data_IF_068350473930
#
_entry.id   IF_068350473930
#
_cell.length_a   1.000
_cell.length_b   1.000
_cell.length_c   1.000
_cell.angle_alpha   90.00
_cell.angle_beta   90.00
_cell.angle_gamma   90.00
#
_symmetry.space_group_name_H-M   'P 1'
#
loop_
_entity.id
_entity.type
_entity.pdbx_description
1 polymer ?
#
# COMPACT_ATOMS: atom_id res chain seq x y z
N UNK A 1 91.45 -5.22 38.18
CA UNK A 1 90.72 -3.41 38.66
C UNK A 1 89.64 -3.54 37.18
N UNK A 2 88.23 -2.92 38.01
CA UNK A 2 86.72 -2.81 37.14
C UNK A 2 86.99 -2.67 35.73
N UNK A 3 86.15 -2.58 34.99
CA UNK A 3 84.47 -3.11 35.02
C UNK A 3 83.82 -3.12 34.16
N UNK A 4 82.54 -3.40 33.95
CA UNK A 4 81.60 -3.85 32.81
C UNK A 4 81.55 -2.35 31.85
N UNK A 5 81.35 -2.99 30.44
CA UNK A 5 79.56 -2.75 30.30
C UNK A 5 79.14 -3.43 28.69
N UNK A 6 77.91 -4.19 28.83
CA UNK A 6 77.52 -4.64 27.52
C UNK A 6 76.38 -3.34 26.67
N UNK A 7 76.32 -3.92 25.39
CA UNK A 7 75.57 -4.21 24.18
C UNK A 7 74.90 -4.66 23.27
N UNK A 8 73.75 -4.82 23.32
CA UNK A 8 73.06 -5.51 21.94
C UNK A 8 73.48 -5.95 20.62
N UNK A 9 73.28 -6.85 20.12
CA UNK A 9 72.92 -7.36 18.37
C UNK A 9 71.80 -6.94 18.09
N UNK A 10 71.56 -6.41 17.11
CA UNK A 10 70.07 -6.48 16.28
C UNK A 10 70.84 -6.85 14.79
N UNK A 11 69.70 -8.18 14.12
CA UNK A 11 69.99 -8.61 13.13
C UNK A 11 68.94 -8.38 12.45
N UNK A 12 69.07 -7.74 10.96
CA UNK A 12 68.17 -7.17 10.26
C UNK A 12 67.51 -8.82 9.29
N UNK A 13 65.99 -9.37 8.93
CA UNK A 13 65.87 -10.38 8.68
C UNK A 13 65.11 -9.47 7.39
N UNK A 14 64.73 -10.38 6.42
CA UNK A 14 64.05 -9.35 5.32
C UNK A 14 62.91 -10.33 5.24
N UNK A 15 61.39 -9.79 5.31
CA UNK A 15 60.40 -10.59 4.90
C UNK A 15 59.66 -9.85 3.93
N UNK A 16 59.39 -10.73 2.83
CA UNK A 16 59.01 -10.47 1.79
C UNK A 16 57.24 -10.18 2.30
N UNK A 17 56.85 -8.75 1.55
CA UNK A 17 54.92 -8.45 1.43
C UNK A 17 54.47 -9.13 0.56
N UNK A 18 53.14 -10.10 1.13
CA UNK A 18 52.21 -10.21 0.29
C UNK A 18 51.01 -9.50 0.56
N UNK A 19 50.69 -8.54 -0.35
CA UNK A 19 49.83 -7.82 -0.78
C UNK A 19 48.33 -8.45 -0.92
N UNK A 20 47.74 -8.32 0.01
CA UNK A 20 46.26 -9.02 0.26
C UNK A 20 45.44 -8.18 -0.17
N UNK A 21 44.17 -8.38 -1.28
CA UNK A 21 43.42 -7.89 -1.77
C UNK A 21 42.28 -7.54 -0.65
N UNK A 22 42.49 -6.21 -0.04
CA UNK A 22 41.43 -5.37 1.19
C UNK A 22 39.90 -5.58 0.35
N UNK A 23 39.04 -6.04 0.54
CA UNK A 23 38.04 -5.59 0.09
C UNK A 23 37.59 -4.16 1.34
N UNK A 24 37.16 -2.95 -0.35
CA UNK A 24 36.86 -2.04 0.52
C UNK A 24 35.53 -1.87 1.21
N UNK A 25 35.37 -1.49 2.46
CA UNK A 25 34.20 -1.83 2.90
C UNK A 25 33.48 -0.84 2.39
N UNK A 26 31.73 -1.00 2.00
CA UNK A 26 31.03 -1.02 1.03
C UNK A 26 30.90 0.66 1.68
N UNK A 27 31.10 1.81 0.71
CA UNK A 27 30.55 2.85 0.55
C UNK A 27 28.92 3.44 1.48
N UNK A 28 28.85 3.65 2.80
CA UNK A 28 27.58 3.83 2.90
C UNK A 28 26.79 5.14 1.81
N UNK A 29 26.12 4.63 1.32
CA UNK A 29 24.96 5.83 0.43
C UNK A 29 24.55 6.63 1.54
N UNK A 30 24.66 7.83 1.54
CA UNK A 30 23.70 8.78 2.25
C UNK A 30 21.87 8.39 1.95
N UNK A 31 21.83 7.81 3.32
CA UNK A 31 20.46 7.58 3.11
C UNK A 31 19.42 9.11 3.38
N UNK A 32 18.82 9.56 2.09
CA UNK A 32 18.79 11.14 2.15
C UNK A 32 17.57 11.02 3.32
N UNK A 33 17.11 10.79 4.47
CA UNK A 33 16.32 11.07 5.23
C UNK A 33 15.50 12.31 5.05
N UNK A 34 14.81 12.50 4.32
CA UNK A 34 13.88 13.40 3.81
C UNK A 34 12.99 14.16 5.25
N UNK A 35 13.05 14.76 5.92
CA UNK A 35 12.45 14.80 6.59
C UNK A 35 10.83 15.30 6.35
N UNK A 36 9.81 14.94 6.40
CA UNK A 36 8.68 15.15 5.70
C UNK A 36 7.73 16.40 6.22
N UNK A 37 8.24 17.51 5.40
CA UNK A 37 8.19 18.88 5.66
C UNK A 37 6.50 19.01 4.20
N UNK A 38 5.89 19.61 5.19
CA UNK A 38 4.37 19.68 4.96
C UNK A 38 4.21 20.76 3.56
N UNK A 39 4.40 20.28 2.22
CA UNK A 39 4.85 21.27 1.09
C UNK A 39 3.33 21.57 0.51
N UNK A 40 2.73 22.41 0.87
CA UNK A 40 1.40 23.01 0.46
C UNK A 40 1.55 22.89 -0.99
N UNK A 41 1.04 22.06 -2.03
CA UNK A 41 0.92 21.37 -3.67
C UNK A 41 -0.20 20.81 -3.88
N UNK A 42 -1.19 20.55 -3.39
CA UNK A 42 -2.13 19.54 -3.56
C UNK A 42 -2.94 20.04 -4.69
N UNK A 43 -2.88 19.38 -6.15
CA UNK A 43 -4.07 19.43 -6.64
C UNK A 43 -5.34 19.11 -6.18
N UNK A 44 -6.50 19.16 -6.32
CA UNK A 44 -7.80 19.11 -6.22
C UNK A 44 -8.08 18.06 -7.31
N UNK A 45 -8.80 16.83 -6.97
CA UNK A 45 -8.94 15.40 -7.72
C UNK A 45 -10.00 16.21 -9.24
N UNK A 46 -9.77 15.99 -10.12
CA UNK A 46 -10.35 16.34 -11.24
C UNK A 46 -11.47 15.62 -12.11
N UNK A 47 -11.06 14.41 -11.64
CA UNK A 47 -11.31 13.51 -12.58
C UNK A 47 -12.19 11.99 -11.09
N UNK A 48 -12.21 12.73 -10.04
CA UNK A 48 -13.20 11.67 -8.84
C UNK A 48 -12.40 10.90 -8.06
N UNK A 49 -12.54 10.77 -6.62
CA UNK A 49 -12.02 9.83 -5.85
C UNK A 49 -13.46 9.58 -5.46
N UNK A 50 -12.58 7.59 -4.74
CA UNK A 50 -13.67 6.94 -3.94
C UNK A 50 -12.73 6.88 -2.50
N UNK A 51 -13.55 7.20 -1.53
CA UNK A 51 -12.60 7.20 -0.13
C UNK A 51 -13.61 6.05 0.69
N UNK A 52 -12.74 5.42 1.79
CA UNK A 52 -13.31 4.65 2.57
C UNK A 52 -12.21 5.79 4.47
N UNK A 53 -12.59 5.80 5.34
CA UNK A 53 -12.02 5.99 6.59
C UNK A 53 -11.64 5.29 8.00
N UNK A 54 -10.47 5.50 8.14
CA UNK A 54 -9.71 4.32 9.28
C UNK A 54 -10.26 5.34 10.39
N UNK A 55 -10.37 4.30 11.38
CA UNK A 55 -11.22 4.35 12.51
C UNK A 55 -12.46 4.48 12.55
N UNK A 56 -13.18 3.48 13.70
CA UNK A 56 -14.47 3.83 13.81
C UNK A 56 -14.93 4.94 14.68
N UNK A 57 -16.14 4.94 14.59
CA UNK A 57 -17.27 5.95 14.93
C UNK A 57 -17.67 7.44 13.73
N UNK A 58 -18.54 7.86 13.72
CA UNK A 58 -19.13 8.55 13.23
C UNK A 58 -18.13 9.99 12.69
N UNK A 59 -18.02 10.27 11.64
CA UNK A 59 -17.61 11.22 11.05
C UNK A 59 -18.31 12.15 9.98
N UNK A 60 -17.79 13.31 8.95
CA UNK A 60 -18.30 14.26 8.60
C UNK A 60 -17.80 14.65 7.46
N UNK A 61 -17.81 14.35 6.11
CA UNK A 61 -16.94 15.03 4.87
C UNK A 61 -17.87 16.17 4.08
N UNK A 62 -17.61 17.35 4.30
CA UNK A 62 -18.12 18.16 3.86
C UNK A 62 -19.94 18.42 4.20
N UNK A 63 -20.79 18.09 3.69
CA UNK A 63 -22.18 18.39 3.98
C UNK A 63 -22.67 16.41 3.97
N UNK A 64 -21.84 15.75 3.97
CA UNK A 64 -22.17 14.11 4.78
C UNK A 64 -21.88 14.07 5.69
N UNK A 65 -22.76 13.18 6.63
CA UNK A 65 -22.52 13.06 7.85
C UNK A 65 -22.77 11.33 8.21
N UNK A 66 -22.08 11.32 9.22
CA UNK A 66 -22.64 9.82 10.02
C UNK A 66 -21.63 8.60 9.12
N UNK A 67 -21.01 9.25 8.18
CA UNK A 67 -19.90 8.00 7.68
C UNK A 67 -18.71 7.73 8.45
N UNK A 68 -19.12 6.11 8.59
CA UNK A 68 -18.42 5.18 9.26
C UNK A 68 -17.30 4.75 8.70
N UNK A 69 -16.38 3.71 9.00
CA UNK A 69 -15.43 3.01 8.73
C UNK A 69 -15.61 1.92 7.83
N UNK A 70 -16.62 1.48 7.46
CA UNK A 70 -17.36 0.79 6.64
C UNK A 70 -17.97 0.97 4.85
N UNK A 71 -18.16 2.78 5.06
CA UNK A 71 -18.78 3.62 4.12
C UNK A 71 -17.47 3.85 3.29
N UNK A 72 -18.05 3.96 1.92
CA UNK A 72 -17.48 4.59 0.84
C UNK A 72 -18.05 5.76 0.28
N UNK A 73 -17.06 7.19 0.33
CA UNK A 73 -17.50 8.37 -0.05
C UNK A 73 -16.88 8.79 -1.40
N UNK A 74 -17.75 9.29 -2.35
CA UNK A 74 -17.30 9.93 -3.22
C UNK A 74 -17.07 11.27 -3.34
N UNK A 75 -15.63 11.56 -4.02
CA UNK A 75 -15.35 13.22 -4.21
C UNK A 75 -15.00 13.89 -5.07
N UNK A 76 -16.22 14.58 -5.72
CA UNK A 76 -16.35 14.97 -7.39
C UNK A 76 -14.87 15.92 -7.43
N UNK A 77 -14.25 16.56 -6.65
CA UNK A 77 -13.39 17.56 -6.55
C UNK A 77 -13.87 18.75 -6.01
N UNK A 78 -15.22 18.44 -5.79
CA UNK A 78 -15.75 19.90 -4.69
C UNK A 78 -16.65 19.49 -3.48
N UNK A 79 -17.44 18.44 -3.93
CA UNK A 79 -18.86 17.60 -2.96
C UNK A 79 -18.38 16.75 -2.64
N UNK A 80 -18.80 15.80 -1.38
CA UNK A 80 -18.66 14.85 -1.00
C UNK A 80 -19.94 13.75 -0.92
N UNK A 81 -20.31 13.05 -1.47
CA UNK A 81 -21.49 12.10 -1.51
C UNK A 81 -21.22 10.75 -0.98
N UNK A 82 -21.95 9.98 -0.15
CA UNK A 82 -22.24 9.07 0.29
C UNK A 82 -22.31 7.67 -0.68
N UNK A 83 -21.40 7.18 -0.84
CA UNK A 83 -21.76 6.16 -2.06
C UNK A 83 -22.09 4.88 -2.27
N UNK A 84 -20.86 4.68 -0.69
CA UNK A 84 -22.07 2.67 -0.40
C UNK A 84 -22.00 3.35 1.26
N UNK A 85 -23.10 2.45 1.40
CA UNK A 85 -23.19 2.56 2.85
C UNK A 85 -23.21 1.14 3.63
N UNK A 86 -22.13 1.41 4.53
CA UNK A 86 -22.19 -0.46 4.91
C UNK A 86 -22.99 -0.73 6.17
N UNK A 87 -23.44 -0.12 6.61
CA UNK A 87 -23.78 -0.36 7.45
C UNK A 87 -25.68 -0.72 7.44
N UNK A 88 -26.19 -0.71 5.91
CA UNK A 88 -27.40 -0.99 5.28
C UNK A 88 -27.35 -2.40 4.83
N UNK A 89 -26.03 -3.32 4.57
CA UNK A 89 -25.79 -4.03 4.06
C UNK A 89 -24.73 -5.33 5.10
N UNK A 90 -25.20 -4.86 6.13
CA UNK A 90 -24.79 -5.78 7.34
C UNK A 90 -23.25 -6.28 7.44
N UNK A 91 -22.45 -4.97 7.05
CA UNK A 91 -20.91 -4.77 7.34
C UNK A 91 -20.24 -3.93 7.96
N UNK A 92 -21.59 -3.24 8.49
CA UNK A 92 -21.50 -2.12 9.40
C UNK A 92 -21.17 -2.22 11.11
N UNK A 93 -20.38 -3.38 11.17
CA UNK A 93 -18.97 -3.90 12.22
C UNK A 93 -18.20 -4.00 11.96
N UNK A 94 -17.98 -4.20 10.71
CA UNK A 94 -16.42 -4.62 9.88
C UNK A 94 -15.35 -3.22 10.22
N UNK A 95 -14.14 -3.06 9.30
CA UNK A 95 -13.62 -2.18 9.02
C UNK A 95 -13.23 -2.39 7.77
N UNK A 96 -13.87 -1.53 6.98
CA UNK A 96 -13.05 -1.36 4.89
C UNK A 96 -11.25 -1.39 4.76
N UNK A 97 -10.67 -2.38 4.27
CA UNK A 97 -9.44 -2.04 4.73
C UNK A 97 -8.88 -1.83 3.00
N UNK A 98 -9.27 -2.24 2.12
CA UNK A 98 -9.64 -2.10 0.43
C UNK A 98 -10.43 -2.18 -0.05
N UNK A 99 -10.28 -1.15 -1.34
CA UNK A 99 -12.00 -0.78 -2.27
C UNK A 99 -11.23 -0.77 -3.82
N UNK A 100 -11.75 -2.03 -4.93
CA UNK A 100 -11.68 -1.31 -6.43
C UNK A 100 -12.81 -1.35 -6.51
N UNK A 101 -13.41 0.08 -7.52
CA UNK A 101 -13.97 0.13 -8.45
C UNK A 101 -13.86 -0.82 -9.48
N UNK A 102 -14.97 -1.70 -10.03
CA UNK A 102 -15.27 -2.84 -11.37
C UNK A 102 -15.75 -2.30 -12.26
N UNK A 103 -16.91 -1.68 -11.95
CA UNK A 103 -18.17 -1.36 -13.02
C UNK A 103 -19.42 -0.27 -11.87
N UNK A 104 -20.11 0.02 -12.60
CA UNK A 104 -21.32 0.85 -12.15
C UNK A 104 -22.10 0.39 -10.69
N UNK A 105 -22.06 -0.99 -11.09
CA UNK A 105 -22.94 -1.61 -10.39
C UNK A 105 -21.97 -3.06 -9.16
N UNK A 106 -20.89 -2.84 -9.04
CA UNK A 106 -20.01 -3.28 -8.86
C UNK A 106 -18.86 -3.12 -8.26
N UNK A 107 -18.57 -3.54 -6.76
CA UNK A 107 -17.17 -2.91 -5.88
C UNK A 107 -16.55 -4.14 -5.73
N UNK A 108 -14.90 -4.22 -5.20
CA UNK A 108 -14.36 -5.48 -4.57
C UNK A 108 -14.18 -4.73 -3.22
N UNK A 109 -14.12 -5.10 -2.14
CA UNK A 109 -13.66 -5.61 -0.67
C UNK A 109 -12.48 -6.19 0.02
N UNK A 110 -12.10 -5.70 0.72
CA UNK A 110 -11.64 -5.99 1.85
C UNK A 110 -11.53 -5.45 3.41
N UNK A 111 -11.42 -6.37 4.51
CA UNK A 111 -12.37 -6.00 5.72
C UNK A 111 -10.68 -6.35 6.78
N UNK A 112 -10.81 -5.64 7.61
CA UNK A 112 -9.49 -5.78 8.86
C UNK A 112 -9.38 -6.86 9.76
N UNK A 113 -10.70 -7.98 9.49
CA UNK A 113 -10.96 -8.61 10.25
C UNK A 113 -11.62 -10.01 9.77
N UNK A 114 -11.61 -11.28 9.72
CA UNK A 114 -12.67 -12.11 9.37
C UNK A 114 -14.13 -12.08 9.61
N UNK A 115 -14.99 -12.62 8.80
CA UNK A 115 -16.02 -12.53 9.11
C UNK A 115 -17.51 -13.51 8.60
N UNK A 116 -19.05 -13.46 8.63
CA UNK A 116 -19.33 -14.12 8.00
C UNK A 116 -20.30 -12.58 7.50
N UNK A 117 -20.35 -12.35 6.13
CA UNK A 117 -21.11 -11.73 5.28
C UNK A 117 -21.69 -12.35 4.06
N UNK A 118 -23.61 -11.92 4.23
CA UNK A 118 -24.27 -12.91 3.77
C UNK A 118 -24.27 -14.10 3.18
N UNK A 119 -23.94 -14.83 5.01
CA UNK A 119 -23.52 -16.28 5.07
C UNK A 119 -22.34 -16.56 4.41
N UNK A 120 -21.35 -15.79 3.95
CA UNK A 120 -20.29 -16.13 3.32
C UNK A 120 -19.33 -15.71 4.67
N UNK A 121 -17.87 -16.80 4.63
CA UNK A 121 -17.11 -16.95 5.84
C UNK A 121 -16.02 -16.24 4.78
N UNK A 122 -15.71 -15.49 5.39
CA UNK A 122 -14.29 -14.42 4.77
C UNK A 122 -13.20 -14.07 5.77
N UNK A 123 -12.11 -13.89 5.00
CA UNK A 123 -10.74 -14.13 6.11
C UNK A 123 -10.15 -12.23 5.63
N UNK A 124 -9.39 -11.81 7.17
CA UNK A 124 -8.93 -10.48 6.35
C UNK A 124 -7.85 -10.71 5.07
N UNK A 125 -7.31 -11.98 4.77
CA UNK A 125 -6.82 -12.01 3.67
C UNK A 125 -7.83 -11.94 2.11
N UNK A 126 -8.97 -12.12 2.55
CA UNK A 126 -9.85 -12.27 1.13
C UNK A 126 -10.32 -10.78 0.51
N UNK A 127 -10.71 -10.74 -0.80
CA UNK A 127 -11.94 -9.93 -1.31
C UNK A 127 -12.81 -10.10 -1.51
N UNK A 128 -14.43 -9.85 -0.80
CA UNK A 128 -14.98 -10.13 -1.24
C UNK A 128 -15.67 -8.99 -2.97
N UNK A 129 -16.63 -9.52 -3.49
CA UNK A 129 -17.32 -8.25 -4.45
C UNK A 129 -18.79 -8.00 -3.54
N UNK A 130 -19.07 -6.96 -3.65
CA UNK A 130 -20.51 -6.28 -3.73
C UNK A 130 -21.38 -6.34 -5.10
N UNK A 131 -22.29 -6.22 -5.42
CA UNK A 131 -23.07 -6.24 -6.01
C UNK A 131 -24.34 -5.44 -6.11
N UNK A 132 -24.41 -4.05 -6.10
CA UNK A 132 -25.12 -3.57 -5.95
C UNK A 132 -26.76 -3.22 -6.67
N UNK A 133 -27.85 -3.31 -5.91
CA UNK A 133 -29.14 -2.56 -6.98
C UNK A 133 -29.44 -1.55 -6.29
N UNK A 134 -28.53 -1.09 -5.39
CA UNK A 134 -28.82 0.45 -4.83
C UNK A 134 -27.77 1.36 -4.05
N UNK A 135 -27.15 2.31 -4.18
CA UNK A 135 -26.31 2.99 -3.48
C UNK A 135 -26.88 4.23 -2.56
N UNK A 136 -25.52 4.45 -1.99
CA UNK A 136 -25.97 5.84 -1.40
C UNK A 136 -26.53 5.56 0.23
N UNK A 137 -27.64 6.53 0.93
CA UNK A 137 -28.19 5.95 2.01
C UNK A 137 -28.99 5.32 2.27
N UNK A 138 -29.33 4.70 1.07
CA UNK A 138 -30.12 3.19 1.31
C UNK A 138 -29.32 2.11 0.34
N UNK A 139 -28.00 1.93 0.75
CA UNK A 139 -27.11 0.92 0.30
C UNK A 139 -28.02 -0.79 -0.01
N UNK A 140 -28.44 -1.26 -0.76
CA UNK A 140 -28.81 -2.72 -1.28
C UNK A 140 -28.22 -3.14 -2.44
N UNK A 141 -27.31 -4.80 -1.94
CA UNK A 141 -27.16 -5.20 -2.98
C UNK A 141 -27.14 -7.12 -2.13
N UNK A 142 -26.27 -7.26 -3.03
CA UNK A 142 -25.39 -9.24 -2.28
C UNK A 142 -23.95 -9.28 -2.39
N UNK A 143 -23.26 -10.03 -1.53
CA UNK A 143 -22.01 -10.03 -1.26
C UNK A 143 -21.51 -11.83 -1.80
N UNK A 144 -20.83 -11.85 -2.45
CA UNK A 144 -19.91 -13.15 -2.84
C UNK A 144 -18.32 -12.88 -2.61
N UNK A 145 -17.88 -14.12 -2.21
CA UNK A 145 -16.43 -14.46 -2.62
C UNK A 145 -15.88 -14.37 -3.57
N UNK A 146 -14.92 -12.93 -3.98
CA UNK A 146 -14.08 -12.92 -5.01
C UNK A 146 -12.84 -13.76 -5.27
N UNK A 147 -11.96 -13.48 -3.85
CA UNK A 147 -10.79 -14.32 -3.98
C UNK A 147 -10.92 -14.46 -2.77
N UNK A 148 -10.23 -15.60 -2.76
CA UNK A 148 -9.68 -16.54 -1.43
C UNK A 148 -8.42 -16.27 -1.45
N UNK A 149 -7.60 -15.54 -0.05
CA UNK A 149 -6.47 -15.39 -0.27
C UNK A 149 -5.40 -16.95 0.13
N UNK A 150 -5.89 -17.54 0.85
CA UNK A 150 -5.32 -18.48 2.13
C UNK A 150 -5.41 -19.88 0.83
N UNK A 151 -6.08 -19.65 -0.19
CA UNK A 151 -5.89 -21.34 -1.57
C UNK A 151 -4.92 -20.77 -2.17
N UNK A 152 -4.05 -19.10 -2.39
CA UNK A 152 -2.86 -18.84 -2.80
C UNK A 152 -1.91 -18.19 -2.11
N UNK A 153 -1.72 -18.70 -0.70
CA UNK A 153 -0.82 -18.33 0.60
C UNK A 153 -0.59 -17.38 1.34
N UNK A 154 -2.15 -16.80 1.04
CA UNK A 154 -1.99 -15.83 2.44
C UNK A 154 -2.11 -16.41 3.43
N UNK A 155 -1.76 -16.69 4.19
CA UNK A 155 -2.08 -17.60 5.38
C UNK A 155 -1.64 -17.04 6.98
N UNK A 156 -0.97 -15.95 6.84
CA UNK A 156 -0.48 -15.28 8.21
C UNK A 156 -1.23 -13.92 8.77
N UNK A 157 -1.16 -13.42 9.51
CA UNK A 157 -2.04 -11.93 10.23
C UNK A 157 -1.12 -10.67 9.75
N UNK A 158 0.07 -11.15 8.80
CA UNK A 158 0.40 -9.65 8.09
C UNK A 158 0.33 -10.16 6.72
N UNK A 159 -0.46 -10.66 5.97
CA UNK A 159 -1.01 -10.98 5.09
C UNK A 159 -2.46 -10.81 4.46
N UNK A 160 -2.89 -9.55 5.64
CA UNK A 160 -4.48 -8.87 5.37
C UNK A 160 -3.95 -8.31 4.39
N UNK A 161 -5.04 -8.47 3.32
CA UNK A 161 -5.15 -7.09 2.09
C UNK A 161 -5.70 -5.79 2.71
N UNK A 162 -4.68 -4.98 2.70
CA UNK A 162 -5.08 -3.92 2.52
C UNK A 162 -5.21 -3.02 1.47
N UNK A 163 -4.45 -2.83 0.44
CA UNK A 163 -5.02 -2.07 -1.08
C UNK A 163 -5.50 -3.14 -1.78
N UNK A 164 -6.41 -2.73 -2.78
CA UNK A 164 -6.48 -3.47 -4.12
C UNK A 164 -6.82 -2.77 -5.20
N UNK A 165 -6.32 -2.90 -6.44
CA UNK A 165 -7.22 -2.45 -7.94
C UNK A 165 -6.93 -3.49 -8.77
N UNK A 166 -8.18 -3.79 -9.74
CA UNK A 166 -8.52 -4.83 -10.50
C UNK A 166 -8.09 -3.85 -11.76
N UNK A 167 -7.02 -4.30 -12.41
CA UNK A 167 -6.83 -4.26 -13.59
C UNK A 167 -8.29 -4.96 -15.06
N UNK A 168 -7.95 -3.64 -15.99
CA UNK A 168 -8.92 -4.16 -17.16
C UNK A 168 -8.76 -5.70 -17.29
N UNK A 169 -7.78 -6.21 -17.98
CA UNK A 169 -7.96 -7.43 -17.71
C UNK A 169 -8.41 -8.48 -17.25
N UNK A 170 -8.73 -7.94 -16.05
CA UNK A 170 -8.79 -8.79 -14.77
C UNK A 170 -7.93 -9.55 -13.94
N UNK A 171 -6.82 -9.50 -14.33
CA UNK A 171 -5.61 -9.28 -13.15
C UNK A 171 -5.78 -8.46 -11.81
N UNK A 172 -5.39 -8.45 -10.82
CA UNK A 172 -5.07 -7.80 -9.52
C UNK A 172 -3.88 -7.26 -9.09
N UNK A 173 -3.87 -5.79 -8.72
CA UNK A 173 -3.50 -5.26 -7.61
C UNK A 173 -3.39 -5.93 -6.49
N UNK A 174 -2.64 -5.83 -5.60
CA UNK A 174 -2.93 -6.68 -4.07
C UNK A 174 -1.55 -6.15 -3.39
N UNK A 175 -1.73 -5.29 -1.70
CA UNK A 175 -0.86 -5.01 -0.80
C UNK A 175 -1.76 -5.72 0.06
N UNK A 176 -0.16 -5.59 1.05
CA UNK A 176 -0.86 -6.33 2.62
C UNK A 176 -0.21 -5.86 3.94
N UNK A 177 -0.37 -5.51 4.94
CA UNK A 177 -0.40 -4.95 5.97
C UNK A 177 1.32 -5.47 6.29
N UNK A 178 1.88 -6.60 6.02
CA UNK A 178 2.91 -7.00 6.12
C UNK A 178 3.44 -7.89 4.99
N UNK A 179 4.54 -8.71 5.47
CA UNK A 179 5.52 -9.21 4.36
C UNK A 179 4.49 -10.49 3.86
N UNK A 180 3.97 -10.38 2.87
CA UNK A 180 3.70 -11.04 2.16
C UNK A 180 4.63 -12.47 1.59
N UNK A 181 4.13 -13.58 2.15
CA UNK A 181 5.37 -14.81 1.77
C UNK A 181 3.98 -15.92 0.81
N UNK A 182 3.76 -15.79 -0.63
CA UNK A 182 3.20 -16.70 -1.58
C UNK A 182 4.03 -17.43 -2.40
N UNK A 183 3.52 -18.57 -2.86
CA UNK A 183 4.20 -19.09 -3.93
C UNK A 183 4.85 -18.85 -5.34
N UNK A 184 5.96 -18.79 -5.45
CA UNK A 184 6.45 -18.51 -6.77
C UNK A 184 7.24 -17.00 -6.31
N UNK A 185 7.63 -16.90 -5.58
CA UNK A 185 8.49 -15.48 -5.02
C UNK A 185 9.07 -15.93 -4.24
N UNK A 186 10.41 -14.97 -4.40
CA UNK A 186 11.93 -15.37 -3.45
C UNK A 186 11.52 -14.62 -2.13
N UNK A 187 11.75 -14.44 -0.97
CA UNK A 187 12.23 -13.12 -0.24
C UNK A 187 11.29 -13.20 0.66
N UNK A 188 9.70 -12.48 0.34
CA UNK A 188 8.84 -12.25 0.97
C UNK A 188 8.80 -10.81 0.58
N UNK A 189 7.46 -10.27 0.47
CA UNK A 189 7.12 -9.26 -0.31
C UNK A 189 7.26 -7.75 0.99
N UNK A 190 7.45 -6.69 1.26
CA UNK A 190 7.43 -6.05 2.29
C UNK A 190 5.76 -5.20 2.16
N UNK A 191 5.79 -4.71 3.23
CA UNK A 191 4.75 -4.10 3.30
C UNK A 191 4.04 -3.36 2.40
N UNK A 192 5.83 -2.10 2.18
CA UNK A 192 5.78 -1.06 1.14
C UNK A 192 5.50 -1.62 -0.70
N UNK A 193 5.21 -3.11 -0.69
CA UNK A 193 5.24 -3.49 -2.62
C UNK A 193 4.01 -3.86 -2.99
N UNK A 194 3.63 -3.98 -4.24
CA UNK A 194 2.59 -4.14 -4.66
C UNK A 194 2.69 -5.43 -5.70
N UNK A 195 1.44 -6.68 -5.00
CA UNK A 195 1.60 -7.47 -6.12
C UNK A 195 0.44 -8.22 -6.69
N UNK A 196 0.95 -8.57 -8.22
CA UNK A 196 -0.19 -8.70 -9.10
C UNK A 196 -0.25 -9.97 -9.37
N UNK A 197 -1.81 -10.33 -9.23
CA UNK A 197 -2.08 -11.32 -8.97
C UNK A 197 -2.94 -11.76 -10.41
N UNK A 198 -2.41 -12.88 -11.02
CA UNK A 198 -2.80 -13.40 -12.48
C UNK A 198 -3.94 -14.37 -12.13
N UNK A 199 -5.26 -14.30 -12.22
CA UNK A 199 -6.09 -15.30 -11.39
C UNK A 199 -6.18 -16.41 -12.61
N UNK A 200 -6.40 -17.84 -12.17
CA UNK A 200 -6.51 -19.04 -13.29
C UNK A 200 -8.12 -19.09 -12.77
N UNK A 201 -8.52 -19.34 -11.73
CA UNK A 201 -9.58 -19.25 -11.14
C UNK A 201 -9.91 -18.08 -9.46
N UNK A 202 -11.46 -17.60 -9.60
CA UNK A 202 -11.71 -16.81 -8.44
C UNK A 202 -12.77 -17.50 -7.74
N UNK A 203 -13.43 -17.46 -6.52
CA UNK A 203 -14.14 -17.68 -5.81
C UNK A 203 -13.71 -18.37 -4.57
N UNK A 204 -14.17 -18.92 -3.92
CA UNK A 204 -13.62 -19.95 -2.39
C UNK A 204 -12.90 -21.40 -3.16
N UNK A 205 -12.29 -20.98 -4.34
CA UNK A 205 -10.79 -22.12 -4.95
C UNK A 205 -10.49 -21.02 -5.96
N UNK A 206 -9.69 -20.30 -5.73
CA UNK A 206 -8.79 -19.44 -5.96
C UNK A 206 -7.66 -20.26 -6.50
N UNK A 207 -7.14 -19.92 -7.67
CA UNK A 207 -5.65 -20.25 -8.13
C UNK A 207 -5.19 -19.70 -9.28
N UNK A 208 -3.95 -18.97 -9.15
CA UNK A 208 -3.17 -18.26 -9.97
C UNK A 208 -1.68 -18.12 -9.76
N UNK A 209 -1.30 -17.02 -10.11
CA UNK A 209 0.58 -16.62 -9.86
C UNK A 209 0.66 -15.73 -9.20
N UNK A 210 1.58 -15.51 -8.93
CA UNK A 210 2.03 -13.83 -8.64
C UNK A 210 2.91 -13.52 -9.15
N UNK A 211 3.36 -12.28 -9.18
CA UNK A 211 5.06 -11.56 -9.93
C UNK A 211 4.49 -9.84 -8.71
N UNK A 212 5.87 -9.84 -8.73
CA UNK A 212 6.40 -8.15 -8.31
C UNK A 212 5.79 -7.28 -9.07
N UNK A 213 4.61 -6.58 -8.96
CA UNK A 213 4.45 -5.23 -10.03
C UNK A 213 5.47 -3.95 -9.17
N UNK A 214 5.34 -3.30 -7.95
CA UNK A 214 5.95 -2.56 -7.81
C UNK A 214 6.30 -2.99 -6.35
N UNK A 215 8.02 -2.71 -6.14
CA UNK A 215 8.83 -2.84 -5.15
C UNK A 215 8.91 -1.38 -5.01
N UNK A 216 8.33 -1.33 -3.05
CA UNK A 216 8.60 0.25 -2.92
C UNK A 216 9.79 1.10 -2.56
N UNK A 217 10.83 0.06 -2.06
CA UNK A 217 12.00 0.52 -1.50
C UNK A 217 12.86 0.56 -2.70
N UNK A 218 12.52 0.29 -3.92
CA UNK A 218 13.48 1.01 -4.83
C UNK A 218 12.93 2.00 -5.51
N UNK A 219 11.54 2.91 -4.57
CA UNK A 219 11.66 4.33 -4.64
C UNK A 219 11.77 4.99 -3.78
N UNK A 220 12.73 3.89 -2.89
CA UNK A 220 12.49 5.13 -1.66
C UNK A 220 11.24 5.11 -0.54
N UNK A 221 10.18 4.53 -0.09
CA UNK A 221 9.55 4.09 0.85
C UNK A 221 10.48 3.00 1.38
N UNK A 222 9.89 3.26 2.88
CA UNK A 222 10.66 2.71 4.01
C UNK A 222 9.76 1.61 4.02
N UNK A 223 11.08 0.48 4.71
CA UNK A 223 10.80 -0.66 4.90
C UNK A 223 9.96 -1.08 5.84
N UNK A 224 9.04 -0.19 6.62
CA UNK A 224 8.50 -0.03 7.83
C UNK A 224 7.22 0.43 7.52
N UNK A 225 6.63 0.24 8.77
CA UNK A 225 5.11 -0.29 9.21
C UNK A 225 4.36 1.07 8.55
N UNK A 226 4.75 2.09 8.40
CA UNK A 226 4.19 3.64 8.62
C UNK A 226 4.39 4.07 6.79
N UNK A 227 5.26 3.28 6.26
CA UNK A 227 5.58 3.63 4.71
C UNK A 227 4.91 2.47 3.74
N UNK A 228 4.28 1.59 4.45
CA UNK A 228 3.20 0.69 3.87
C UNK A 228 2.21 1.41 2.97
N UNK A 229 2.04 0.70 1.61
CA UNK A 229 1.17 1.23 0.86
C UNK A 229 -0.48 0.63 1.00
N UNK A 230 -1.02 1.49 1.90
CA UNK A 230 -2.49 1.43 2.10
C UNK A 230 -3.17 2.47 1.23
N UNK A 231 -3.69 1.78 -0.30
CA UNK A 231 -3.82 2.10 -1.01
C UNK A 231 -3.74 2.31 -2.43
N UNK A 232 -4.03 1.86 -3.39
CA UNK A 232 -3.71 1.75 -4.58
C UNK A 232 -5.13 1.81 -5.92
N UNK A 233 -4.40 2.83 -6.79
CA UNK A 233 -5.23 2.86 -8.09
C UNK A 233 -4.62 3.21 -9.30
N UNK A 234 -5.10 2.61 -10.51
CA UNK A 234 -4.49 3.18 -12.11
C UNK A 234 -5.00 3.53 -12.79
N UNK A 235 -4.42 4.82 -13.51
CA UNK A 235 -5.28 5.35 -14.92
C UNK A 235 -4.88 4.17 -16.11
N UNK A 236 -5.99 5.14 -16.57
CA UNK A 236 -5.72 4.72 -18.28
C UNK A 236 -4.01 4.52 -18.59
N UNK A 237 -3.53 5.29 -17.77
CA UNK A 237 -2.04 5.74 -18.84
C UNK A 237 -1.04 5.17 -17.94
N UNK A 238 -1.20 3.82 -16.72
CA UNK A 238 -0.46 2.95 -15.92
C UNK A 238 0.31 3.81 -14.90
N UNK A 239 -0.47 4.66 -14.39
CA UNK A 239 0.04 5.68 -13.55
C UNK A 239 -0.82 5.24 -12.06
N UNK A 240 0.22 5.24 -11.47
CA UNK A 240 -0.10 4.24 -9.90
C UNK A 240 -0.19 5.73 -9.39
N UNK A 241 -1.72 5.79 -8.57
CA UNK A 241 -1.74 6.54 -7.34
C UNK A 241 -1.74 5.78 -6.58
N UNK A 242 -1.04 6.34 -5.19
CA UNK A 242 -0.24 4.92 -4.21
C UNK A 242 -1.27 6.52 -2.69
N UNK A 243 -1.61 5.75 -1.66
CA UNK A 243 -1.51 6.39 -0.42
C UNK A 243 -0.73 5.31 0.67
N UNK A 244 -0.22 6.43 1.86
CA UNK A 244 0.57 4.95 2.72
C UNK A 244 0.10 5.13 4.08
N UNK A 245 -0.19 4.21 4.66
CA UNK A 245 -0.57 4.23 6.30
C UNK A 245 0.09 5.17 7.01
N UNK A 246 1.22 6.20 7.24
CA UNK A 246 1.64 7.27 7.43
C UNK A 246 2.11 7.67 6.53
N UNK A 247 3.25 8.54 7.21
CA UNK A 247 4.17 9.86 6.02
C UNK A 247 4.91 9.35 5.20
N UNK A 248 4.97 9.32 4.58
CA UNK A 248 6.27 9.04 2.94
C UNK A 248 7.03 10.02 2.63
N UNK A 249 8.37 9.32 2.18
CA UNK A 249 9.24 10.17 1.54
C UNK A 249 9.80 9.37 0.16
N UNK A 250 9.18 9.99 -0.64
CA UNK A 250 10.17 9.17 -2.35
C UNK A 250 11.04 10.48 -2.77
N UNK A 251 11.52 10.36 -4.04
CA UNK A 251 12.26 11.51 -5.18
C UNK A 251 11.60 12.12 -4.76
N UNK A 252 12.06 14.03 -4.97
CA UNK A 252 11.26 15.11 -5.12
C UNK A 252 9.88 14.72 -4.43
N UNK A 253 9.25 14.29 -3.39
CA UNK A 253 7.90 14.36 -3.00
C UNK A 253 7.51 13.81 -1.66
N UNK A 254 7.09 14.11 -0.58
CA UNK A 254 6.96 13.45 0.56
C UNK A 254 5.79 14.12 1.21
N UNK A 255 4.77 13.80 1.77
CA UNK A 255 3.46 13.51 2.43
C UNK A 255 3.64 13.01 3.64
N UNK A 256 1.94 13.43 4.06
CA UNK A 256 1.40 12.94 5.57
C UNK A 256 0.54 11.52 5.26
N UNK A 257 0.14 10.56 6.06
CA UNK A 257 -0.76 9.44 5.46
C UNK A 257 -1.85 9.97 5.35
N UNK A 258 -2.58 9.10 4.43
CA UNK A 258 -3.61 9.15 3.62
C UNK A 258 -3.40 10.32 2.76
N UNK A 259 -2.43 11.06 2.80
CA UNK A 259 -2.23 11.81 1.28
C UNK A 259 -2.05 10.98 0.01
N UNK A 260 -2.71 11.48 -1.31
CA UNK A 260 -2.28 10.58 -2.41
C UNK A 260 -1.33 11.34 -3.46
N UNK A 261 0.02 10.66 -3.88
CA UNK A 261 0.90 10.79 -4.42
C UNK A 261 0.60 9.76 -5.75
N UNK A 262 1.20 10.06 -6.88
CA UNK A 262 1.60 9.01 -8.40
C UNK A 262 3.03 9.06 -8.58
N UNK A 263 2.70 7.81 -8.84
CA UNK A 263 3.86 7.33 -9.50
C UNK A 263 3.36 7.01 -11.06
N UNK A 264 4.23 7.59 -12.18
CA UNK A 264 4.79 7.39 -13.77
C UNK A 264 5.17 6.35 -13.82
N UNK A 265 5.07 4.95 -14.04
CA UNK A 265 6.25 3.90 -13.89
C UNK A 265 7.11 4.31 -15.15
N UNK A 266 8.73 4.50 -14.91
CA UNK A 266 9.67 3.99 -15.98
C UNK A 266 10.54 2.74 -15.51
N UNK A 267 9.95 2.12 -14.63
CA UNK A 267 10.50 0.57 -15.02
C UNK A 267 9.49 -0.49 -13.58
N UNK A 268 9.40 -1.52 -13.63
CA UNK A 268 7.84 -2.13 -12.46
C UNK A 268 9.11 -3.39 -12.14
N UNK A 269 8.57 -4.21 -11.38
CA UNK A 269 9.36 -5.05 -10.68
C UNK A 269 10.44 -4.88 -9.45
N UNK A 270 11.28 -5.56 -9.35
CA UNK A 270 12.64 -5.70 -8.72
C UNK A 270 13.31 -4.28 -9.09
N UNK A 271 13.13 -3.61 -9.90
CA UNK A 271 13.78 -2.35 -10.39
C UNK A 271 12.80 -1.27 -10.54
N UNK A 272 11.82 -0.92 -10.00
CA UNK A 272 10.77 0.21 -9.76
C UNK A 272 11.54 1.43 -10.03
N UNK A 273 11.08 2.15 -11.01
CA UNK A 273 11.44 3.44 -11.18
C UNK A 273 10.26 4.52 -11.46
N UNK A 274 9.97 5.23 -10.60
CA UNK A 274 9.10 5.99 -10.99
C UNK A 274 9.37 8.04 -11.51
N UNK A 275 8.67 8.23 -12.10
CA UNK A 275 8.34 10.12 -12.06
C UNK A 275 7.36 10.41 -11.13
N UNK A 276 7.84 10.74 -10.11
CA UNK A 276 6.71 11.29 -9.12
C UNK A 276 6.27 12.65 -9.85
N UNK A 277 4.91 12.92 -9.31
CA UNK A 277 4.69 14.58 -9.70
C UNK A 277 5.42 15.60 -8.36
N UNK A 278 5.34 16.60 -8.46
CA UNK A 278 5.62 17.57 -7.68
C UNK A 278 4.53 18.25 -6.47
N UNK A 279 3.79 17.75 -7.20
CA UNK A 279 2.00 18.15 -6.59
C UNK A 279 1.32 16.50 -5.97
N UNK A 280 0.84 16.89 -4.72
CA UNK A 280 0.07 15.56 -4.16
C UNK A 280 -1.35 15.43 -5.51
N UNK A 281 -1.77 14.60 -5.59
CA UNK A 281 -3.08 14.19 -6.09
C UNK A 281 -4.15 14.91 -5.20
N UNK A 282 -4.19 13.84 -3.89
CA UNK A 282 -4.87 14.39 -2.78
C UNK A 282 -4.24 14.35 -1.67
N UNK A 283 -4.79 15.91 -0.51
CA UNK A 283 -4.12 16.30 1.41
C UNK A 283 -5.53 16.30 1.65
N UNK A 284 -5.01 15.13 2.63
CA UNK A 284 -6.65 15.26 3.34
C UNK A 284 -6.61 16.22 4.43
N UNK A 285 -5.99 16.38 4.97
CA UNK A 285 -5.26 17.25 5.70
C UNK A 285 -5.98 18.82 5.58
N UNK A 286 -6.02 18.78 4.07
CA UNK A 286 -6.78 20.36 3.39
C UNK A 286 -8.19 20.11 2.92
N UNK A 287 -8.48 19.06 3.33
CA UNK A 287 -9.79 18.65 2.38
C UNK A 287 -10.77 18.38 3.45
N UNK A 288 -10.84 18.00 5.06
CA UNK A 288 -11.23 18.52 6.28
C UNK A 288 -11.20 19.48 7.39
N UNK A 289 -11.86 19.38 8.29
CA UNK A 289 -11.78 20.87 9.54
C UNK A 289 -11.25 19.50 10.31
N UNK A 290 -10.26 18.56 10.38
CA UNK A 290 -9.66 17.42 10.99
C UNK A 290 -9.02 16.64 9.72
N UNK A 291 -8.08 16.32 10.05
CA UNK A 291 -7.30 15.35 8.87
C UNK A 291 -8.14 13.72 8.74
N UNK A 292 -8.39 13.94 7.82
CA UNK A 292 -9.09 12.64 7.21
C UNK A 292 -8.02 11.26 6.68
N UNK A 293 -8.36 10.00 8.15
CA UNK A 293 -7.60 8.99 7.89
C UNK A 293 -8.10 8.12 6.95
N UNK A 294 -7.22 7.95 5.93
CA UNK A 294 -8.41 7.26 4.41
C UNK A 294 -7.50 5.29 5.17
N UNK A 295 -8.43 4.09 4.60
CA UNK A 295 -7.68 3.33 4.41
C UNK A 295 -7.71 2.97 2.97
N UNK A 296 -8.55 3.65 2.65
CA UNK A 296 -9.16 2.63 0.97
C UNK A 296 -9.50 4.10 0.37
N UNK A 297 -8.68 3.98 -1.23
CA UNK A 297 -9.21 4.67 -2.24
C UNK A 297 -9.19 3.82 -3.28
N UNK A 298 -10.19 4.51 -4.34
CA UNK A 298 -10.18 4.00 -5.53
C UNK A 298 -10.64 5.24 -6.69
N UNK A 299 -10.21 5.04 -7.60
CA UNK A 299 -10.85 6.10 -9.08
C UNK A 299 -11.59 5.38 -10.13
N UNK A 300 -12.49 6.04 -10.78
CA UNK A 300 -13.77 5.76 -11.61
C UNK A 300 -13.01 5.42 -12.49
#
# INVERSE_FOLDING_TARGET
VQKTTSVLLDAIHWAQETVGAGAQPPTATPTVTATPTTTSGASVPSTGLYLSLSNGGQKSMGTVSGIRDEDIVYFDGTNYTLFFDGSDVGVGGLDLDALAIVDSTTILLSFTSAATIDGVAVDDSDIVQFTATSWGENTAGSFALYFDGSDVGLTTNGEDVDAIHRLPDGTLLISTVGTARVSGLSGGYLDEDLLHFTPQTLGANTSGTWALEFDGSAVGLATTATEDVDGVSVDSNDTLYLTTLGDFAVPNRSGQGSDVFHCTPTGMGVATACNFDVTLYFDSHQQATTALLLDAIAFP
#
